data_IF_953884567912
#
_entry.id   IF_953884567912
#
_cell.length_a   1.000
_cell.length_b   1.000
_cell.length_c   1.000
_cell.angle_alpha   90.00
_cell.angle_beta   90.00
_cell.angle_gamma   90.00
#
_symmetry.space_group_name_H-M   'P 1'
#
loop_
_entity.id
_entity.type
_entity.pdbx_description
1 polymer ?
#
# COMPACT_ATOMS: atom_id res chain seq x y z
N UNK A 1 8.00 3.68 -7.65
CA UNK A 1 7.22 3.00 -6.65
C UNK A 1 6.65 3.30 -5.11
N UNK A 2 6.66 4.06 -4.97
CA UNK A 2 6.44 4.48 -3.44
C UNK A 2 4.99 4.26 -1.95
N UNK A 3 4.85 4.10 -1.61
CA UNK A 3 3.85 4.18 -0.37
C UNK A 3 3.50 5.50 0.28
N UNK A 4 2.13 5.90 1.06
CA UNK A 4 1.81 7.30 1.92
C UNK A 4 0.78 6.93 2.35
N UNK A 5 0.11 7.74 3.25
CA UNK A 5 -0.89 7.57 3.44
C UNK A 5 -2.12 8.66 2.91
N UNK A 6 -3.32 8.30 2.86
CA UNK A 6 -4.12 9.73 2.17
C UNK A 6 -4.13 10.86 2.62
N UNK A 7 -3.61 10.49 3.60
CA UNK A 7 -3.37 12.14 5.09
C UNK A 7 -2.40 12.93 5.12
N UNK A 8 -1.01 12.50 3.56
CA UNK A 8 -0.03 12.67 4.08
C UNK A 8 0.43 13.48 2.32
N UNK A 9 -0.37 12.73 1.15
CA UNK A 9 0.19 12.91 0.35
C UNK A 9 -0.92 12.52 -0.78
N UNK A 10 -0.66 14.32 -1.79
CA UNK A 10 -1.97 14.68 -2.46
C UNK A 10 -1.76 14.74 -3.76
N UNK A 11 -0.67 14.58 -4.11
CA UNK A 11 0.35 14.61 -5.90
C UNK A 11 -0.07 14.00 -6.85
N UNK A 12 -0.07 13.67 -8.11
CA UNK A 12 -0.21 12.03 -8.98
C UNK A 12 0.40 10.85 -8.97
N UNK A 13 -0.18 10.08 -9.58
CA UNK A 13 0.22 8.38 -8.84
C UNK A 13 -0.29 7.98 -7.67
N UNK A 14 -1.74 8.70 -7.01
CA UNK A 14 -2.26 7.76 -6.08
C UNK A 14 -3.16 6.73 -6.52
N UNK A 15 -3.02 5.68 -5.76
CA UNK A 15 -3.57 4.33 -6.23
C UNK A 15 -3.81 3.78 -4.67
N UNK A 16 -5.54 4.23 -4.34
CA UNK A 16 -5.85 3.28 -3.08
C UNK A 16 -5.28 1.58 -2.85
N UNK A 17 -5.07 1.20 -2.19
CA UNK A 17 -5.02 -0.22 -1.88
C UNK A 17 -5.59 -0.88 -0.78
N UNK A 18 -6.10 0.28 -0.11
CA UNK A 18 -7.38 0.05 1.07
C UNK A 18 -8.48 -0.01 0.23
N UNK A 19 -9.12 -1.21 1.46
CA UNK A 19 -10.72 -1.65 1.63
C UNK A 19 -11.81 -0.66 1.14
N UNK A 20 -11.57 0.44 2.17
CA UNK A 20 -12.15 1.88 1.83
C UNK A 20 -11.73 3.21 1.39
N UNK A 21 -11.41 3.86 0.77
CA UNK A 21 -11.10 5.42 0.35
C UNK A 21 -11.57 6.37 1.19
N UNK A 22 -10.78 6.79 1.95
CA UNK A 22 -11.71 8.01 3.30
C UNK A 22 -12.34 8.77 2.34
N UNK A 23 -13.53 9.39 3.15
CA UNK A 23 -14.89 10.34 2.48
C UNK A 23 -14.16 11.48 1.40
N UNK A 24 -13.23 11.91 2.15
CA UNK A 24 -13.23 13.46 1.29
C UNK A 24 -11.59 13.79 0.63
N UNK A 25 -11.40 12.13 0.46
CA UNK A 25 -10.16 11.88 -0.45
C UNK A 25 -10.20 12.90 -1.69
N UNK A 26 -9.41 14.17 -2.07
CA UNK A 26 -9.14 14.37 -3.32
C UNK A 26 -9.29 13.85 -4.57
N UNK A 27 -10.09 14.53 -5.60
CA UNK A 27 -10.26 13.33 -7.13
C UNK A 27 -8.91 13.65 -7.48
N UNK A 28 -9.28 12.13 -8.56
CA UNK A 28 -7.23 12.00 -9.21
C UNK A 28 -6.81 10.68 -8.30
N UNK A 29 -7.34 10.04 -7.63
CA UNK A 29 -6.61 9.08 -7.28
C UNK A 29 -7.39 7.76 -8.26
N UNK A 30 -6.52 6.46 -7.99
CA UNK A 30 -7.17 5.33 -8.87
C UNK A 30 -7.29 4.44 -7.79
N UNK A 31 -7.39 3.28 -7.73
CA UNK A 31 -8.18 1.91 -7.00
C UNK A 31 -7.44 1.01 -7.12
N UNK A 32 -6.87 -0.21 -6.75
CA UNK A 32 -6.50 -1.61 -6.97
C UNK A 32 -6.93 -2.67 -6.22
N UNK A 33 -7.95 -2.65 -6.30
CA UNK A 33 -8.41 -3.93 -5.50
C UNK A 33 -7.44 -5.22 -4.93
N UNK A 34 -7.08 -5.78 -6.00
CA UNK A 34 -5.98 -6.95 -5.73
C UNK A 34 -4.63 -6.91 -3.99
N UNK A 35 -4.69 -5.78 -3.99
CA UNK A 35 -3.64 -5.06 -3.12
C UNK A 35 -4.70 -4.87 -1.76
N UNK A 36 -5.75 -5.02 -1.83
CA UNK A 36 -7.01 -4.59 -0.85
C UNK A 36 -6.64 -5.96 0.10
N UNK A 37 -6.48 -5.30 1.86
CA UNK A 37 -6.85 -6.70 2.46
C UNK A 37 -7.73 -7.72 2.63
N UNK A 38 -8.21 -8.74 2.46
CA UNK A 38 -9.53 -9.88 2.80
C UNK A 38 -10.38 -9.00 3.38
N UNK A 39 -11.79 -9.66 4.28
CA UNK A 39 -12.71 -9.51 4.70
C UNK A 39 -12.30 -9.67 6.28
N UNK A 40 -10.90 -10.27 6.68
CA UNK A 40 -10.63 -10.34 8.10
C UNK A 40 -10.33 -8.94 8.50
N UNK A 41 -9.75 -8.09 7.83
CA UNK A 41 -8.62 -6.82 8.12
C UNK A 41 -9.11 -6.04 8.91
N UNK A 42 -9.89 -5.72 9.88
CA UNK A 42 -10.12 -5.60 11.13
C UNK A 42 -10.94 -6.82 12.14
N UNK A 43 -10.47 -7.81 12.08
CA UNK A 43 -11.18 -8.62 13.23
C UNK A 43 -10.12 -9.76 13.89
N UNK A 44 -8.74 -9.24 13.19
CA UNK A 44 -7.44 -10.31 13.56
C UNK A 44 -6.17 -9.33 14.32
N UNK A 45 -5.52 -9.56 14.93
CA UNK A 45 -4.50 -8.81 15.42
C UNK A 45 -3.32 -9.00 14.29
N UNK A 46 -2.44 -7.68 14.50
CA UNK A 46 -1.50 -7.81 13.36
C UNK A 46 -0.52 -8.67 13.06
N UNK A 47 -0.23 -9.99 13.38
CA UNK A 47 0.61 -11.28 13.32
C UNK A 47 -0.30 -12.21 12.55
N UNK A 48 -1.57 -12.39 12.97
CA UNK A 48 -2.53 -13.11 11.77
C UNK A 48 -3.23 -12.28 10.87
N UNK A 49 -3.11 -11.00 11.06
CA UNK A 49 -3.48 -10.21 9.38
C UNK A 49 -2.16 -10.49 8.50
N UNK A 50 -1.13 -10.25 9.39
CA UNK A 50 0.33 -10.56 8.25
C UNK A 50 0.40 -11.81 6.99
N UNK A 51 0.04 -12.63 8.37
CA UNK A 51 0.23 -14.28 7.81
C UNK A 51 -0.83 -14.35 6.56
N UNK A 52 -2.41 -13.71 7.15
CA UNK A 52 -3.20 -13.88 6.10
C UNK A 52 -2.81 -12.89 4.69
N UNK A 53 -2.69 -11.88 5.20
CA UNK A 53 -2.03 -10.84 4.18
C UNK A 53 -0.84 -11.13 3.04
N UNK A 54 0.19 -11.80 3.30
CA UNK A 54 1.05 -12.73 2.34
C UNK A 54 0.85 -13.70 2.18
N UNK A 55 -0.39 -14.26 2.52
CA UNK A 55 -0.96 -15.48 1.89
C UNK A 55 -1.59 -15.42 0.07
N UNK A 56 -2.41 -13.74 0.61
CA UNK A 56 -3.22 -13.37 -0.17
C UNK A 56 -2.23 -12.57 -1.34
N UNK A 57 -1.41 -11.65 -0.94
CA UNK A 57 0.07 -11.36 -1.90
C UNK A 57 0.62 -12.95 -2.68
N UNK A 58 0.94 -13.81 -2.18
CA UNK A 58 1.21 -14.73 -2.83
C UNK A 58 0.54 -16.01 -3.79
N UNK A 59 -0.90 -15.18 -4.43
CA UNK A 59 -1.44 -15.37 -5.21
C UNK A 59 -1.46 -14.94 -6.28
N UNK A 60 -0.85 -13.56 -6.20
CA UNK A 60 -0.06 -12.23 -7.40
C UNK A 60 0.42 -12.95 -7.66
N UNK A 61 1.24 -12.30 -9.36
CA UNK A 61 2.15 -12.22 -9.73
C UNK A 61 2.82 -11.05 -9.55
N UNK A 62 4.08 -10.80 -9.29
CA UNK A 62 4.84 -9.26 -8.59
C UNK A 62 4.89 -8.84 -9.54
N UNK A 63 5.67 -9.02 -10.97
CA UNK A 63 5.57 -8.11 -11.93
C UNK A 63 4.66 -7.65 -12.61
N UNK A 64 3.71 -8.23 -12.83
CA UNK A 64 2.29 -7.72 -12.96
C UNK A 64 1.36 -7.24 -12.84
N UNK A 65 1.63 -7.52 -11.32
CA UNK A 65 0.83 -5.91 -9.96
C UNK A 65 1.92 -4.47 -10.80
N UNK A 66 3.26 -4.88 -10.29
CA UNK A 66 4.24 -3.67 -10.78
C UNK A 66 3.37 -2.92 -12.37
N UNK A 67 3.19 -3.70 -12.96
CA UNK A 67 2.70 -3.50 -14.79
C UNK A 67 1.23 -2.69 -14.41
N UNK A 68 0.20 -3.13 -13.74
CA UNK A 68 -0.93 -2.73 -13.35
C UNK A 68 -0.61 -1.78 -13.02
N UNK A 69 0.13 -1.55 -11.50
CA UNK A 69 0.08 -0.06 -11.17
C UNK A 69 0.79 1.20 -12.16
N UNK A 70 1.74 0.68 -12.62
CA UNK A 70 2.32 1.79 -13.39
C UNK A 70 1.03 2.03 -14.22
N UNK A 71 0.29 1.44 -15.35
CA UNK A 71 -0.57 1.81 -15.95
C UNK A 71 -1.88 2.54 -15.66
N UNK A 72 -2.52 2.18 -14.04
CA UNK A 72 -3.22 3.06 -13.38
C UNK A 72 -2.54 4.48 -13.14
N UNK A 73 -1.18 4.81 -12.43
CA UNK A 73 -0.43 5.99 -12.19
C UNK A 73 -0.83 6.75 -13.62
N UNK A 74 -0.58 6.51 -15.08
CA UNK A 74 -0.88 6.61 -16.28
C UNK A 74 0.49 7.96 -16.47
N UNK A 75 1.75 7.48 -16.45
CA UNK A 75 2.88 8.57 -16.78
C UNK A 75 3.47 9.38 -15.24
N UNK A 76 2.69 8.95 -14.26
CA UNK A 76 3.21 9.50 -12.92
C UNK A 76 3.89 8.17 -12.07
N UNK A 77 5.05 8.46 -11.01
CA UNK A 77 5.52 7.45 -10.18
C UNK A 77 3.98 6.54 -9.56
N UNK A 78 3.52 5.33 -9.18
CA UNK A 78 2.92 4.88 -8.84
C UNK A 78 3.06 5.03 -7.24
N UNK A 79 1.85 5.49 -6.16
CA UNK A 79 1.97 5.92 -4.75
C UNK A 79 0.96 5.33 -4.23
N UNK A 80 1.23 3.80 -3.70
CA UNK A 80 -0.23 3.33 -2.52
C UNK A 80 -0.43 4.02 -1.43
N UNK A 81 -1.57 3.77 -1.57
CA UNK A 81 -2.17 5.01 -0.26
C UNK A 81 -3.10 3.46 0.41
N UNK A 82 -2.86 3.87 2.09
CA UNK A 82 -3.96 3.77 2.93
C UNK A 82 -3.58 4.67 3.96
N UNK A 83 -4.76 4.22 5.09
CA UNK A 83 -5.52 5.33 6.08
C UNK A 83 -4.40 5.97 7.00
N UNK A 84 -3.13 4.40 7.33
CA UNK A 84 -2.33 5.12 8.86
C UNK A 84 -1.15 5.73 8.54
N UNK A 85 -1.13 6.91 9.17
CA UNK A 85 0.50 8.24 9.27
C UNK A 85 1.86 7.49 9.85
N UNK A 86 2.57 7.78 9.47
CA UNK A 86 4.24 7.09 10.06
C UNK A 86 3.89 8.13 11.11
N UNK A 87 4.82 7.84 12.28
CA UNK A 87 5.63 7.34 12.50
C UNK A 87 4.73 5.13 12.68
N UNK A 88 5.06 4.20 11.86
CA UNK A 88 5.09 3.10 12.51
C UNK A 88 5.47 2.23 13.53
N UNK A 89 4.44 1.93 14.28
CA UNK A 89 4.99 0.87 15.86
C UNK A 89 3.49 -0.41 16.08
N UNK A 90 3.72 -1.15 16.47
CA UNK A 90 3.10 -2.07 16.88
C UNK A 90 1.73 -1.88 17.25
N UNK A 91 1.09 -0.53 17.09
CA UNK A 91 -0.60 0.18 17.35
C UNK A 91 -0.96 1.20 16.09
N UNK A 92 0.41 1.20 15.37
CA UNK A 92 0.23 1.77 14.02
C UNK A 92 0.82 1.55 12.50
N UNK A 93 0.43 0.61 12.29
CA UNK A 93 1.20 -0.34 11.32
C UNK A 93 -0.15 0.04 9.59
N UNK A 94 0.27 -0.21 8.47
CA UNK A 94 -0.31 -0.34 7.30
C UNK A 94 0.11 -1.39 6.97
N UNK A 95 -1.01 -2.33 6.48
CA UNK A 95 -0.43 -3.05 5.21
C UNK A 95 0.08 -2.71 3.81
N UNK A 96 0.16 -1.27 3.47
CA UNK A 96 1.25 -0.78 2.00
C UNK A 96 2.89 -0.61 2.25
N UNK A 97 3.68 -0.67 4.06
CA UNK A 97 4.41 -1.42 3.91
C UNK A 97 4.38 -2.93 4.20
N UNK A 98 3.48 -3.75 4.30
CA UNK A 98 3.55 -5.50 3.87
C UNK A 98 3.52 -5.51 2.51
N UNK A 99 2.98 -4.69 1.53
CA UNK A 99 3.49 -4.57 0.21
C UNK A 99 5.04 -4.04 -0.47
N UNK A 100 5.40 -3.27 0.51
CA UNK A 100 6.51 -2.74 -0.18
C UNK A 100 7.39 -3.61 0.49
N UNK A 101 7.34 -4.63 1.71
CA UNK A 101 8.52 -5.82 1.75
C UNK A 101 7.87 -7.20 1.20
N UNK A 102 6.78 -7.55 0.21
CA UNK A 102 6.65 -8.21 -0.44
C UNK A 102 7.59 -7.78 -2.11
N UNK A 103 7.46 -6.51 -1.99
CA UNK A 103 7.76 -6.32 -3.70
C UNK A 103 9.71 -6.39 -3.57
N UNK A 104 10.15 -6.03 -2.14
CA UNK A 104 11.87 -6.41 -2.03
C UNK A 104 12.14 -7.76 -1.51
N UNK A 105 11.04 -8.69 -1.22
CA UNK A 105 11.45 -10.29 -1.01
C UNK A 105 11.33 -10.66 -2.35
N UNK A 106 10.19 -10.32 -3.03
CA UNK A 106 10.33 -11.08 -4.46
C UNK A 106 11.07 -10.39 -5.71
N UNK A 107 10.97 -9.33 -5.57
CA UNK A 107 11.50 -8.49 -7.02
C UNK A 107 12.96 -7.76 -6.95
N UNK A 108 13.24 -7.97 -5.48
CA UNK A 108 14.24 -6.19 -4.89
C UNK A 108 14.18 -5.28 -5.23
N UNK A 109 13.19 -5.20 -5.06
CA UNK A 109 12.70 -3.39 -5.58
C UNK A 109 11.99 -2.76 -4.34
N UNK A 110 12.51 -1.35 -4.15
CA UNK A 110 12.44 -0.81 -2.89
C UNK A 110 11.74 0.26 -3.04
N UNK A 111 10.52 -0.10 -1.81
CA UNK A 111 9.54 0.98 -1.85
C UNK A 111 9.35 1.85 -0.76
N UNK A 112 10.11 3.08 -1.35
CA UNK A 112 10.17 3.97 0.01
C UNK A 112 8.75 4.77 0.69
N UNK A 113 8.55 4.98 1.78
CA UNK A 113 7.08 5.62 2.43
C UNK A 113 7.30 7.03 2.22
N UNK A 114 6.64 7.93 1.65
CA UNK A 114 6.39 9.21 1.59
C UNK A 114 6.30 9.49 2.71
N UNK A 115 6.79 10.63 3.46
CA UNK A 115 6.39 11.60 5.04
C UNK A 115 6.85 10.83 5.74
N UNK A 116 7.56 9.87 5.70
CA UNK A 116 8.23 8.84 6.73
C UNK A 116 9.80 10.48 6.93
N UNK A 117 10.16 10.36 7.98
CA UNK A 117 11.39 11.46 8.55
C UNK A 117 12.69 10.40 8.30
N UNK A 118 13.53 11.09 7.43
CA UNK A 118 14.56 10.69 6.77
C UNK A 118 15.67 9.51 7.76
N UNK A 119 15.59 9.88 8.56
CA UNK A 119 16.37 8.74 9.90
C UNK A 119 15.78 8.48 10.56
N UNK A 120 14.12 8.23 10.87
CA UNK A 120 13.53 7.56 11.29
C UNK A 120 13.18 6.09 10.91
#
# INVERSE_FOLDING_TARGET
LKTASFFTYFGPGRISIARATPRNTPAGYRIYKPLAPGPWFNSVPEDMYRELYFDQLGQLNPPGVVAALHALAVGAEPVLLCWEKPPFHSANWCHRRMVAEWFKTTLDLDVPEIGKPDHG
#
